data_IF_618350718814
#
_entry.id   IF_618350718814
#
_cell.length_a   1.000
_cell.length_b   1.000
_cell.length_c   1.000
_cell.angle_alpha   90.00
_cell.angle_beta   90.00
_cell.angle_gamma   90.00
#
_symmetry.space_group_name_H-M   'P 1'
#
loop_
_entity.id
_entity.type
_entity.pdbx_description
1 polymer ?
#
# COMPACT_ATOMS: atom_id res chain seq x y z
N UNK A 1 -16.87 -6.95 29.80
CA UNK A 1 -15.66 -5.83 28.74
C UNK A 1 -14.88 -6.51 28.19
N UNK A 2 -14.69 -6.78 26.81
CA UNK A 2 -13.61 -7.68 26.20
C UNK A 2 -12.14 -6.78 26.70
N UNK A 3 -11.44 -7.50 27.13
CA UNK A 3 -10.54 -6.79 26.74
C UNK A 3 -9.41 -6.41 25.60
N UNK A 4 -9.30 -5.31 25.44
CA UNK A 4 -8.50 -4.53 24.38
C UNK A 4 -7.31 -5.82 24.33
N UNK A 5 -7.19 -6.00 23.03
CA UNK A 5 -5.77 -7.05 22.79
C UNK A 5 -5.33 -5.75 21.80
N UNK A 6 -3.58 -5.59 22.79
CA UNK A 6 -3.11 -4.45 21.77
C UNK A 6 -1.74 -5.64 21.13
N UNK A 7 -1.59 -5.28 19.50
CA UNK A 7 -0.76 -5.86 18.53
C UNK A 7 0.63 -5.48 19.49
N UNK A 8 1.64 -6.42 19.30
CA UNK A 8 3.07 -6.05 19.47
C UNK A 8 3.80 -7.11 18.29
N UNK A 9 4.16 -6.32 17.21
CA UNK A 9 4.50 -7.11 16.31
C UNK A 9 5.97 -7.92 16.29
N UNK A 10 6.82 -6.41 16.66
CA UNK A 10 8.44 -6.58 16.85
C UNK A 10 8.58 -7.70 18.09
N UNK A 11 7.53 -8.39 19.09
CA UNK A 11 7.57 -9.66 19.89
C UNK A 11 7.54 -10.68 18.49
N UNK A 12 7.29 -11.06 18.16
CA UNK A 12 7.76 -11.79 16.53
C UNK A 12 9.05 -12.09 15.82
N UNK A 13 9.80 -11.24 15.98
CA UNK A 13 10.92 -11.13 15.67
C UNK A 13 11.88 -12.20 15.95
N UNK A 14 12.58 -12.85 14.61
CA UNK A 14 13.38 -14.30 15.02
C UNK A 14 14.63 -13.83 15.58
N UNK A 15 15.82 -13.74 16.30
CA UNK A 15 17.21 -13.51 16.00
C UNK A 15 17.80 -15.03 15.10
N UNK A 16 18.13 -14.72 14.69
CA UNK A 16 18.42 -15.79 12.96
C UNK A 16 20.12 -16.01 13.04
N UNK A 17 20.74 -17.22 12.57
CA UNK A 17 22.27 -17.18 12.54
C UNK A 17 22.21 -17.58 11.26
N UNK A 18 21.66 -17.48 10.24
CA UNK A 18 21.21 -18.00 9.20
C UNK A 18 20.77 -16.78 8.41
N UNK A 19 20.99 -16.87 6.39
CA UNK A 19 20.28 -15.97 5.72
C UNK A 19 18.79 -16.50 5.82
N UNK A 20 17.76 -15.78 6.08
CA UNK A 20 16.46 -16.75 5.96
C UNK A 20 16.03 -17.06 4.49
N UNK A 21 15.08 -17.82 4.33
CA UNK A 21 14.86 -19.02 3.63
C UNK A 21 14.28 -18.00 1.70
N UNK A 22 13.65 -17.11 2.32
CA UNK A 22 13.41 -16.13 0.98
C UNK A 22 14.97 -15.47 0.31
N UNK A 23 15.62 -14.41 1.25
CA UNK A 23 16.89 -14.21 0.90
C UNK A 23 18.03 -14.87 0.24
N UNK A 24 17.38 -15.86 0.71
CA UNK A 24 18.75 -17.13 0.16
C UNK A 24 18.11 -17.33 -1.56
N UNK A 25 16.84 -17.27 -1.25
CA UNK A 25 16.12 -17.46 -3.13
C UNK A 25 16.55 -16.87 -3.87
N UNK A 26 16.32 -15.40 -3.22
CA UNK A 26 16.52 -13.92 -4.40
C UNK A 26 18.60 -14.07 -4.56
N UNK A 27 19.17 -14.49 -3.38
CA UNK A 27 20.40 -14.52 -3.60
C UNK A 27 20.85 -15.74 -4.98
N UNK A 28 20.65 -16.83 -4.97
CA UNK A 28 20.44 -17.77 -5.49
C UNK A 28 20.05 -17.57 -6.85
N UNK A 29 18.61 -16.47 -7.17
CA UNK A 29 18.40 -16.18 -8.25
C UNK A 29 18.73 -15.17 -8.93
N UNK A 30 20.17 -14.69 -7.90
CA UNK A 30 20.44 -13.08 -8.63
C UNK A 30 19.62 -11.69 -8.83
N UNK A 31 18.64 -11.83 -8.07
CA UNK A 31 17.47 -10.66 -7.85
C UNK A 31 17.70 -9.30 -6.95
N UNK A 32 18.42 -9.73 -6.22
CA UNK A 32 19.11 -8.42 -5.17
C UNK A 32 20.13 -7.86 -5.83
N UNK A 33 19.61 -6.34 -6.41
CA UNK A 33 20.27 -5.70 -7.61
C UNK A 33 20.52 -4.42 -6.98
N UNK A 34 21.38 -3.63 -7.35
CA UNK A 34 21.40 -1.53 -6.93
C UNK A 34 21.47 -1.88 -5.34
N UNK A 35 20.67 -0.55 -4.85
CA UNK A 35 21.01 -0.08 -4.02
C UNK A 35 19.51 -0.89 -3.31
N UNK A 36 20.00 -1.91 -2.13
CA UNK A 36 18.61 -2.24 -1.21
C UNK A 36 18.43 -2.27 -0.35
N UNK A 37 17.16 -2.60 -0.08
CA UNK A 37 16.53 -2.37 1.33
C UNK A 37 15.74 -3.41 2.18
N UNK A 38 16.23 -3.86 3.13
CA UNK A 38 15.68 -4.67 3.89
C UNK A 38 14.65 -3.69 4.97
N UNK A 39 13.45 -4.27 4.49
CA UNK A 39 12.23 -3.77 5.05
C UNK A 39 11.64 -4.48 6.15
N UNK A 40 11.60 -4.31 7.49
CA UNK A 40 11.32 -4.80 8.84
C UNK A 40 11.83 -5.98 8.97
N UNK A 41 13.31 -5.49 8.66
CA UNK A 41 14.54 -6.72 8.89
C UNK A 41 14.61 -7.20 10.47
N UNK A 42 13.67 -6.40 11.44
CA UNK A 42 13.90 -6.91 12.89
C UNK A 42 15.29 -7.07 13.63
N UNK A 43 15.97 -8.23 14.01
CA UNK A 43 17.35 -7.88 14.57
C UNK A 43 18.27 -7.59 13.40
N UNK A 44 18.18 -8.07 12.09
CA UNK A 44 18.77 -7.14 11.19
C UNK A 44 19.71 -7.87 10.40
N UNK A 45 19.79 -9.76 10.78
CA UNK A 45 21.08 -10.57 10.31
C UNK A 45 21.30 -10.97 8.84
N UNK A 46 19.61 -11.04 7.68
CA UNK A 46 20.22 -10.75 6.86
C UNK A 46 20.87 -9.48 5.94
N UNK A 47 20.29 -8.38 6.46
CA UNK A 47 21.33 -7.19 6.34
C UNK A 47 22.82 -7.52 6.34
N UNK A 48 22.90 -7.81 7.86
CA UNK A 48 24.36 -7.68 8.58
C UNK A 48 25.64 -8.27 7.68
N UNK A 49 24.68 -9.71 7.50
CA UNK A 49 25.57 -10.74 6.44
C UNK A 49 25.59 -10.36 4.75
N UNK A 50 24.83 -9.91 4.57
CA UNK A 50 24.49 -9.54 3.00
C UNK A 50 25.70 -7.96 2.85
N UNK A 51 25.41 -7.15 3.50
CA UNK A 51 26.56 -5.96 3.87
C UNK A 51 28.08 -6.67 3.98
N UNK A 52 28.36 -7.86 4.72
CA UNK A 52 29.68 -8.20 4.61
C UNK A 52 29.93 -8.78 3.50
N UNK A 53 29.74 -9.51 2.90
CA UNK A 53 29.46 -10.23 1.40
C UNK A 53 29.65 -8.92 0.41
N UNK A 54 29.19 -7.58 0.61
CA UNK A 54 29.48 -6.55 -0.14
C UNK A 54 28.11 -5.98 -0.92
N UNK A 55 27.43 -6.55 -0.57
CA UNK A 55 25.87 -5.97 -1.06
C UNK A 55 25.83 -4.22 -0.46
N UNK A 56 25.41 -3.34 -1.09
CA UNK A 56 25.25 -1.95 -1.09
C UNK A 56 23.09 -1.93 -0.06
N UNK A 57 23.56 -2.95 1.01
CA UNK A 57 22.21 -3.03 1.70
C UNK A 57 22.01 -2.36 3.14
N UNK A 58 20.67 -1.72 3.25
CA UNK A 58 20.39 -1.03 4.41
C UNK A 58 18.96 -2.05 4.51
N UNK A 59 19.20 -1.70 6.27
CA UNK A 59 18.07 -2.78 7.51
C UNK A 59 17.10 -1.73 7.38
N UNK A 60 15.69 -1.58 8.03
CA UNK A 60 14.89 -0.69 8.84
C UNK A 60 14.17 -1.94 9.54
N UNK A 61 13.94 -1.41 10.62
CA UNK A 61 12.80 -1.87 10.92
C UNK A 61 12.09 -1.34 11.99
N UNK A 62 10.89 -0.78 12.59
CA UNK A 62 10.15 -0.02 13.25
C UNK A 62 10.28 -0.03 14.53
N UNK A 63 11.04 -1.19 15.25
CA UNK A 63 11.14 -1.27 16.97
C UNK A 63 12.92 -1.38 16.89
N UNK A 64 13.73 -2.36 16.07
CA UNK A 64 14.48 -2.89 16.17
C UNK A 64 15.99 -1.78 15.29
N UNK A 65 16.15 -1.04 14.29
CA UNK A 65 16.61 -0.77 13.98
C UNK A 65 16.11 0.97 13.07
N UNK A 66 15.14 1.49 14.18
CA UNK A 66 14.19 2.75 13.79
C UNK A 66 14.56 4.00 13.27
N UNK A 67 15.96 3.93 12.16
CA UNK A 67 16.27 4.96 11.46
C UNK A 67 15.72 4.76 9.91
N UNK A 68 14.68 5.39 9.93
CA UNK A 68 13.85 5.34 8.90
C UNK A 68 14.54 6.23 7.18
N UNK A 69 14.77 4.79 6.32
CA UNK A 69 15.66 5.22 5.12
C UNK A 69 15.23 5.71 4.12
N UNK A 70 16.03 6.66 4.27
CA UNK A 70 15.89 8.08 2.76
C UNK A 70 16.61 7.79 1.31
N UNK A 71 16.03 8.20 0.91
CA UNK A 71 15.89 7.57 -0.54
C UNK A 71 15.29 6.97 -1.43
N UNK A 72 15.95 6.06 -2.47
CA UNK A 72 14.89 5.35 -3.52
C UNK A 72 16.12 4.29 -3.67
N UNK A 73 15.55 2.96 -3.21
CA UNK A 73 15.97 1.63 -3.33
C UNK A 73 15.66 1.10 -4.34
N UNK A 74 16.77 0.16 -5.42
CA UNK A 74 16.47 -0.52 -6.45
C UNK A 74 15.51 -1.59 -6.45
N UNK A 75 16.33 -2.57 -5.34
CA UNK A 75 15.27 -3.63 -4.66
C UNK A 75 15.34 -3.39 -3.28
N UNK A 76 13.95 -3.76 -2.73
CA UNK A 76 13.61 -3.99 -1.56
C UNK A 76 13.05 -5.13 -1.39
N UNK A 77 13.50 -6.00 0.15
CA UNK A 77 13.18 -6.63 0.47
C UNK A 77 12.35 -6.99 1.98
N UNK A 78 11.05 -7.80 1.83
CA UNK A 78 10.41 -7.14 2.83
C UNK A 78 9.71 -8.75 3.10
N UNK A 79 10.48 -9.47 4.03
CA UNK A 79 10.32 -10.62 4.65
C UNK A 79 9.70 -10.97 5.94
N UNK A 80 7.99 -11.74 5.44
CA UNK A 80 7.46 -11.97 6.81
C UNK A 80 6.57 -10.94 7.46
N UNK A 81 6.84 -9.79 7.35
CA UNK A 81 6.47 -8.17 7.92
C UNK A 81 4.90 -8.24 8.07
N UNK A 82 4.21 -8.62 6.68
CA UNK A 82 2.72 -8.34 6.59
C UNK A 82 2.27 -9.70 7.27
N UNK A 83 2.30 -10.70 7.97
CA UNK A 83 1.90 -11.88 8.65
C UNK A 83 1.58 -11.45 10.07
N UNK A 84 2.15 -10.43 10.32
CA UNK A 84 2.33 -10.04 11.77
C UNK A 84 1.63 -8.58 11.99
N UNK A 85 0.86 -8.45 11.02
CA UNK A 85 0.15 -6.37 10.76
C UNK A 85 -1.55 -7.21 10.42
N UNK A 86 -2.06 -6.36 11.19
CA UNK A 86 -3.44 -5.89 10.90
C UNK A 86 -3.76 -5.71 9.69
N UNK A 87 -4.85 -5.84 8.87
CA UNK A 87 -5.06 -5.25 7.67
C UNK A 87 -4.81 -3.68 6.79
N UNK A 88 -5.00 -2.52 8.46
CA UNK A 88 -4.71 -1.53 8.22
C UNK A 88 -3.14 -1.09 7.92
N UNK A 89 -2.34 -1.41 8.85
CA UNK A 89 -1.05 -1.86 8.97
C UNK A 89 -0.30 -2.01 7.52
N UNK A 90 -1.04 -3.44 7.07
CA UNK A 90 -0.13 -4.20 6.28
C UNK A 90 -0.26 -3.19 4.75
N UNK A 91 -1.49 -2.44 4.52
CA UNK A 91 -1.27 -1.20 3.73
C UNK A 91 -0.39 -0.01 3.77
N UNK A 92 -0.39 0.21 5.21
CA UNK A 92 0.81 1.67 5.12
C UNK A 92 2.06 1.08 4.85
N UNK A 93 2.54 -0.71 5.34
CA UNK A 93 3.92 -1.00 5.11
C UNK A 93 3.82 -1.32 3.65
N UNK A 94 2.93 -1.29 2.90
CA UNK A 94 2.79 -1.88 1.51
C UNK A 94 2.98 -0.47 0.72
N UNK A 95 2.67 0.57 1.45
CA UNK A 95 2.45 1.94 0.86
C UNK A 95 3.66 3.02 1.28
N UNK A 96 4.59 2.16 2.03
CA UNK A 96 5.71 2.49 2.63
C UNK A 96 7.38 2.09 1.87
N UNK A 97 7.08 0.93 1.36
CA UNK A 97 7.88 -0.06 0.76
C UNK A 97 7.77 0.40 -1.07
N UNK A 98 6.45 0.78 -1.57
CA UNK A 98 6.50 1.42 -2.65
C UNK A 98 6.73 3.06 -3.05
N UNK A 99 6.51 3.76 -1.81
CA UNK A 99 7.41 5.21 -1.56
C UNK A 99 8.91 4.95 -1.73
N UNK A 100 9.60 4.00 -1.22
CA UNK A 100 10.26 4.11 -0.80
C UNK A 100 11.78 3.34 -2.57
N UNK A 101 10.37 2.62 -3.46
CA UNK A 101 11.08 1.56 -4.21
C UNK A 101 11.26 2.59 -5.91
N UNK A 102 12.38 2.76 -5.88
CA UNK A 102 12.68 3.44 -7.22
C UNK A 102 11.52 2.90 -7.92
N UNK A 103 11.66 3.93 -9.10
CA UNK A 103 10.41 3.77 -10.40
C UNK A 103 10.89 2.74 -11.41
N UNK A 104 11.97 2.15 -11.22
CA UNK A 104 12.15 1.14 -12.10
C UNK A 104 12.27 -0.44 -11.02
N UNK A 105 13.03 -0.08 -9.91
CA UNK A 105 12.77 -1.30 -9.08
C UNK A 105 12.04 -2.17 -9.26
N UNK A 106 12.27 -3.55 -8.55
CA UNK A 106 11.58 -4.85 -7.86
C UNK A 106 11.45 -4.86 -6.53
N UNK A 107 9.89 -4.78 -5.52
CA UNK A 107 10.46 -5.05 -4.47
C UNK A 107 10.05 -6.88 -4.55
N UNK A 108 10.27 -7.42 -3.26
CA UNK A 108 9.73 -8.94 -3.02
C UNK A 108 9.49 -9.21 -1.34
N UNK A 109 7.96 -10.10 -2.20
CA UNK A 109 7.12 -9.72 -0.48
C UNK A 109 7.10 -11.40 -0.45
N UNK A 110 8.04 -12.09 1.43
CA UNK A 110 7.78 -13.27 1.81
C UNK A 110 6.20 -13.09 2.57
N UNK A 111 5.69 -14.08 2.40
CA UNK A 111 4.59 -14.31 3.11
C UNK A 111 4.18 -16.11 3.77
N UNK A 112 4.18 -16.15 5.02
CA UNK A 112 3.81 -17.44 5.65
C UNK A 112 2.12 -17.98 4.52
N UNK A 113 2.91 -19.54 4.70
CA UNK A 113 1.89 -19.96 4.53
C UNK A 113 1.81 -21.79 5.45
N UNK A 114 2.23 -22.04 6.13
CA UNK A 114 2.24 -22.15 7.39
C UNK A 114 1.30 -22.15 8.88
N UNK A 115 0.65 -21.03 8.81
CA UNK A 115 -0.51 -20.70 9.75
C UNK A 115 -1.76 -21.16 9.79
N UNK A 116 -1.96 -22.56 10.67
CA UNK A 116 -3.46 -22.99 10.76
C UNK A 116 -4.34 -22.16 11.33
N UNK A 117 -4.07 -21.01 12.07
CA UNK A 117 -5.02 -20.38 12.87
C UNK A 117 -4.52 -18.79 12.29
N UNK A 118 -5.31 -18.21 12.29
CA UNK A 118 -5.56 -16.34 12.76
C UNK A 118 -5.73 -15.67 13.31
N UNK A 119 -5.81 -14.53 13.94
CA UNK A 119 -5.61 -13.19 14.74
C UNK A 119 -4.70 -13.56 15.54
N UNK A 120 -5.35 -12.82 16.38
CA UNK A 120 -5.05 -12.65 18.45
C UNK A 120 -4.18 -13.81 18.83
N UNK A 121 -3.10 -14.02 19.34
CA UNK A 121 -2.35 -15.24 19.96
C UNK A 121 -1.72 -14.58 21.39
N UNK A 122 -1.40 -15.09 22.36
CA UNK A 122 -0.23 -14.67 23.22
C UNK A 122 0.82 -15.05 22.96
N UNK A 123 1.33 -14.46 23.18
CA UNK A 123 2.77 -14.60 22.85
C UNK A 123 3.18 -15.49 24.09
N UNK A 124 4.48 -16.59 23.82
CA UNK A 124 4.68 -17.58 25.05
C UNK A 124 5.18 -16.94 26.13
N UNK A 125 6.52 -16.24 25.54
CA UNK A 125 7.63 -15.88 26.40
C UNK A 125 7.22 -14.56 27.19
N UNK A 126 7.02 -13.64 26.11
CA UNK A 126 6.83 -12.65 26.89
C UNK A 126 4.48 -12.01 27.70
N UNK A 127 3.84 -12.82 27.34
CA UNK A 127 2.80 -12.81 28.04
C UNK A 127 1.86 -11.75 26.82
N UNK A 128 2.49 -11.09 25.95
CA UNK A 128 2.01 -9.95 25.34
C UNK A 128 0.85 -10.55 24.17
N UNK A 129 -0.12 -9.68 23.64
CA UNK A 129 -0.47 -10.46 22.52
C UNK A 129 0.34 -10.20 21.09
N UNK A 130 -0.09 -10.48 20.02
CA UNK A 130 0.59 -10.50 18.70
C UNK A 130 -0.73 -10.93 17.97
N UNK A 131 -0.68 -10.21 16.61
CA UNK A 131 -1.58 -10.71 15.73
C UNK A 131 -0.92 -11.46 14.28
N UNK A 132 -1.46 -12.66 13.84
CA UNK A 132 -0.49 -13.18 12.95
C UNK A 132 -1.66 -13.76 12.05
N UNK A 133 -1.61 -13.52 10.66
CA UNK A 133 -2.35 -13.73 9.55
C UNK A 133 -1.26 -14.26 8.40
N UNK A 134 -2.36 -15.45 7.26
CA UNK A 134 -1.89 -15.75 6.18
C UNK A 134 -2.59 -14.39 5.04
N UNK A 135 -1.29 -14.09 4.65
CA UNK A 135 -1.24 -12.99 3.42
C UNK A 135 -1.37 -13.59 1.75
N UNK A 136 -2.46 -13.11 1.37
CA UNK A 136 -2.58 -13.20 -0.72
C UNK A 136 -2.63 -12.12 -0.40
N UNK A 137 -1.11 -11.85 -1.90
CA UNK A 137 -0.78 -10.84 -2.86
C UNK A 137 -1.20 -11.31 -3.90
N UNK A 138 -1.96 -10.00 -4.72
CA UNK A 138 -2.46 -10.01 -6.04
C UNK A 138 -1.00 -9.98 -7.38
N UNK A 139 0.15 -10.29 -6.54
CA UNK A 139 1.35 -10.27 -7.26
C UNK A 139 2.04 -11.84 -8.23
N UNK A 140 2.57 -11.60 -9.11
CA UNK A 140 3.53 -12.91 -9.67
C UNK A 140 4.06 -13.45 -8.33
N UNK A 141 4.06 -15.04 -8.51
CA UNK A 141 4.46 -15.81 -7.47
C UNK A 141 5.69 -16.22 -7.85
N UNK A 142 6.72 -16.20 -7.54
CA UNK A 142 8.06 -16.90 -7.85
C UNK A 142 8.39 -18.08 -7.56
N UNK A 143 8.09 -18.47 -6.20
CA UNK A 143 8.26 -19.65 -5.59
C UNK A 143 6.87 -19.89 -4.59
N UNK A 144 6.30 -20.75 -4.24
CA UNK A 144 5.84 -21.23 -3.69
C UNK A 144 5.81 -22.82 -2.85
N UNK A 145 5.47 -22.84 -1.55
CA UNK A 145 5.73 -24.64 -1.46
C UNK A 145 4.58 -24.23 0.33
N UNK A 146 4.85 -25.22 1.15
CA UNK A 146 4.68 -25.81 2.95
C UNK A 146 4.54 -24.63 3.55
N UNK A 147 5.90 -24.01 3.32
CA UNK A 147 5.98 -22.88 4.48
C UNK A 147 6.21 -21.92 4.05
N UNK A 148 6.20 -21.37 3.00
CA UNK A 148 5.79 -19.99 2.41
C UNK A 148 6.16 -19.55 0.98
N UNK A 149 5.88 -18.47 0.95
CA UNK A 149 5.45 -18.16 -0.57
C UNK A 149 6.02 -16.64 -0.86
N UNK A 150 7.08 -16.56 -2.17
CA UNK A 150 7.67 -15.52 -2.28
C UNK A 150 6.84 -14.54 -3.72
N UNK A 151 6.18 -13.30 -3.39
CA UNK A 151 5.91 -12.22 -4.79
C UNK A 151 6.34 -11.36 -4.87
N UNK A 152 6.56 -10.90 -6.39
CA UNK A 152 7.49 -10.06 -6.91
C UNK A 152 5.95 -8.88 -7.10
N UNK A 153 6.88 -7.36 -6.84
CA UNK A 153 6.14 -6.50 -7.09
C UNK A 153 6.97 -5.36 -8.09
N UNK A 154 5.89 -4.52 -8.91
CA UNK A 154 6.15 -3.98 -9.82
C UNK A 154 5.30 -3.02 -9.38
N UNK A 155 5.64 -1.56 -9.84
CA UNK A 155 4.82 -0.34 -9.79
C UNK A 155 3.45 -0.64 -11.08
N UNK A 156 2.09 -0.05 -10.51
CA UNK A 156 0.98 -0.10 -11.37
C UNK A 156 1.25 -0.31 -12.86
N UNK A 157 1.43 1.22 -12.84
CA UNK A 157 2.22 1.60 -14.11
C UNK A 157 3.37 0.87 -15.23
N UNK A 158 3.34 0.03 -14.88
CA UNK A 158 4.97 -0.85 -15.05
C UNK A 158 3.90 -2.31 -15.71
N UNK A 159 2.94 -2.78 -14.66
CA UNK A 159 2.85 -3.84 -14.79
C UNK A 159 1.99 -4.30 -16.57
N UNK A 160 2.19 -5.43 -17.50
CA UNK A 160 1.69 -5.69 -18.75
C UNK A 160 0.21 -5.18 -18.56
N UNK A 161 -0.07 -4.67 -19.72
CA UNK A 161 -1.25 -4.23 -20.14
C UNK A 161 -2.19 -5.79 -20.46
N UNK A 162 -3.38 -5.56 -20.67
CA UNK A 162 -4.20 -6.75 -21.15
C UNK A 162 -4.82 -5.97 -22.47
N UNK A 163 -4.54 -7.01 -23.50
CA UNK A 163 -5.17 -6.72 -24.96
C UNK A 163 -6.20 -6.50 -25.17
N UNK A 164 -7.13 -5.53 -25.75
CA UNK A 164 -8.10 -5.15 -25.60
C UNK A 164 -9.38 -4.60 -24.70
N UNK A 165 -8.06 -4.46 -23.47
CA UNK A 165 -8.97 -3.00 -21.97
C UNK A 165 -9.52 -1.42 -22.69
N UNK A 166 -10.51 -1.15 -22.09
CA UNK A 166 -10.57 0.31 -22.94
C UNK A 166 -10.53 1.17 -21.74
N UNK A 167 -10.76 0.46 -20.60
CA UNK A 167 -10.90 1.42 -19.46
C UNK A 167 -9.78 2.02 -18.97
N UNK A 168 -9.76 3.66 -19.02
CA UNK A 168 -8.54 4.49 -18.87
C UNK A 168 -7.72 4.04 -17.43
N UNK A 169 -8.49 4.04 -16.14
CA UNK A 169 -7.76 3.32 -15.31
C UNK A 169 -7.25 2.07 -15.19
N UNK A 170 -7.66 1.08 -15.69
CA UNK A 170 -7.07 0.05 -16.03
C UNK A 170 -5.87 -0.12 -17.13
N UNK A 171 -5.83 0.80 -18.14
CA UNK A 171 -4.53 1.57 -19.14
C UNK A 171 -4.11 2.88 -18.71
N UNK A 172 -3.85 3.18 -17.06
CA UNK A 172 -2.90 4.24 -16.26
C UNK A 172 -2.16 4.73 -17.42
N UNK A 173 -2.20 5.70 -17.58
CA UNK A 173 -1.59 6.92 -18.81
C UNK A 173 0.27 6.68 -18.41
N UNK A 174 1.28 6.30 -18.49
CA UNK A 174 2.18 6.77 -17.70
C UNK A 174 3.19 8.05 -17.63
N UNK A 175 2.33 9.00 -18.03
CA UNK A 175 2.55 10.37 -17.74
C UNK A 175 1.94 10.91 -16.45
N UNK A 176 0.81 9.89 -15.99
CA UNK A 176 -0.11 10.16 -14.22
C UNK A 176 1.28 10.21 -13.36
N UNK A 177 0.79 11.22 -12.62
CA UNK A 177 1.63 11.38 -11.63
C UNK A 177 1.04 10.80 -10.48
N UNK A 178 1.05 9.32 -10.52
CA UNK A 178 1.20 8.47 -8.84
C UNK A 178 1.66 8.74 -7.39
N UNK A 179 0.85 8.95 -6.91
CA UNK A 179 0.90 9.78 -5.41
C UNK A 179 1.75 8.64 -4.39
N UNK A 180 1.08 7.38 -4.39
CA UNK A 180 0.85 5.98 -4.07
C UNK A 180 0.24 5.27 -4.13
N UNK A 181 1.06 3.69 -3.95
CA UNK A 181 -0.23 2.81 -4.08
C UNK A 181 -0.21 1.62 -3.24
N UNK A 182 -0.43 0.87 -2.67
CA UNK A 182 -0.76 -0.70 -2.14
C UNK A 182 -0.76 -1.86 -2.91
N UNK A 183 -1.31 -3.18 -2.40
CA UNK A 183 -1.04 -4.46 -3.07
C UNK A 183 -2.37 -3.97 -3.99
N UNK A 184 -3.26 -3.36 -3.73
CA UNK A 184 -4.64 -3.67 -3.93
C UNK A 184 -5.24 -2.40 -4.93
N UNK A 185 -4.75 -1.32 -4.60
CA UNK A 185 -5.08 0.10 -4.59
C UNK A 185 -4.31 0.94 -5.53
N UNK A 186 -4.30 1.97 -5.89
CA UNK A 186 -3.49 3.06 -6.48
C UNK A 186 -4.03 4.74 -6.60
N UNK A 187 -2.90 5.43 -5.91
CA UNK A 187 -3.81 6.99 -5.89
C UNK A 187 -3.06 7.83 -6.66
N UNK A 188 -3.25 9.02 -7.92
CA UNK A 188 -2.78 9.58 -8.41
C UNK A 188 -3.75 10.86 -8.84
N UNK A 189 -3.23 12.01 -9.32
CA UNK A 189 -3.69 13.37 -9.35
C UNK A 189 -4.68 12.86 -10.67
N UNK A 190 -5.85 13.73 -10.49
CA UNK A 190 -6.90 13.62 -11.87
C UNK A 190 -6.42 14.55 -13.28
N UNK A 191 -6.27 13.80 -14.30
CA UNK A 191 -6.32 14.36 -15.60
C UNK A 191 -7.00 15.79 -16.02
N UNK A 192 -8.20 16.14 -15.34
CA UNK A 192 -9.42 16.60 -15.31
C UNK A 192 -9.46 17.04 -14.08
N UNK A 193 -8.59 17.53 -13.01
CA UNK A 193 -8.98 17.95 -12.04
C UNK A 193 -9.81 19.11 -12.04
N UNK A 194 -11.21 19.42 -10.80
CA UNK A 194 -11.95 20.59 -10.52
C UNK A 194 -11.35 20.96 -9.65
N UNK A 195 -9.95 20.90 -9.20
CA UNK A 195 -9.44 22.14 -8.15
C UNK A 195 -8.12 21.72 -7.79
N UNK A 196 -7.37 22.49 -7.89
CA UNK A 196 -5.61 21.76 -7.65
C UNK A 196 -5.59 21.00 -6.51
N UNK A 197 -4.78 19.84 -6.89
CA UNK A 197 -4.74 18.91 -6.12
C UNK A 197 -5.69 17.57 -6.06
N UNK A 198 -6.63 17.81 -7.43
CA UNK A 198 -7.92 16.70 -7.29
C UNK A 198 -7.24 15.49 -7.31
N UNK A 199 -7.53 14.11 -6.81
CA UNK A 199 -7.20 12.90 -6.98
C UNK A 199 -8.40 12.00 -7.16
N UNK A 200 -7.44 11.06 -7.52
CA UNK A 200 -8.19 9.83 -7.65
C UNK A 200 -7.70 8.36 -7.17
N UNK A 201 -8.61 7.89 -6.25
CA UNK A 201 -7.84 6.44 -5.49
C UNK A 201 -8.61 4.87 -6.27
N UNK A 202 -8.05 4.52 -6.80
CA UNK A 202 -8.62 3.66 -7.33
C UNK A 202 -8.18 1.93 -7.04
N UNK A 203 -9.15 1.15 -6.89
CA UNK A 203 -8.11 -0.80 -7.21
C UNK A 203 -7.84 -0.55 -8.19
N UNK A 204 -6.65 -1.87 -8.27
CA UNK A 204 -5.95 -2.06 -8.94
C UNK A 204 -7.01 -3.01 -10.36
N UNK A 205 -7.52 -3.70 -9.20
CA UNK A 205 -8.67 -4.97 -9.98
C UNK A 205 -9.70 -3.65 -10.62
N UNK A 206 -10.14 -4.31 -12.24
CA UNK A 206 -11.28 -3.49 -12.96
C UNK A 206 -12.43 -3.77 -11.79
N UNK A 207 -13.49 -2.75 -11.16
CA UNK A 207 -14.67 -2.84 -10.30
C UNK A 207 -15.57 -1.92 -10.17
N UNK A 208 -16.81 -2.08 -11.27
CA UNK A 208 -17.43 -0.57 -11.55
C UNK A 208 -18.19 0.30 -10.05
N UNK A 209 -18.27 -0.90 -9.30
CA UNK A 209 -19.23 -0.17 -7.67
C UNK A 209 -18.11 -0.19 -6.57
N UNK A 210 -18.83 0.85 -6.00
CA UNK A 210 -17.93 0.74 -4.42
C UNK A 210 -18.69 -0.47 -3.38
N UNK A 211 -19.78 -1.23 -3.97
CA UNK A 211 -20.08 -1.98 -3.32
C UNK A 211 -19.83 -3.28 -3.88
N UNK A 212 -19.06 -3.43 -4.48
CA UNK A 212 -18.22 -4.53 -4.82
C UNK A 212 -17.18 -5.08 -4.66
N UNK A 213 -16.52 -3.63 -3.77
CA UNK A 213 -14.96 -4.14 -3.21
C UNK A 213 -15.06 -5.08 -1.91
N UNK A 214 -13.74 -5.19 -2.02
CA UNK A 214 -13.40 -6.15 -1.07
C UNK A 214 -13.59 -5.51 -0.04
N UNK A 215 -13.07 -6.19 1.16
CA UNK A 215 -12.80 -5.24 2.40
C UNK A 215 -11.53 -4.69 2.36
N UNK A 216 -10.64 -5.83 2.45
CA UNK A 216 -9.29 -5.29 1.77
C UNK A 216 -8.99 -4.09 1.25
N UNK A 217 -9.90 -3.96 -0.49
CA UNK A 217 -9.60 -2.99 -0.70
C UNK A 217 -10.36 -1.38 -0.27
N UNK A 218 -11.42 -1.51 0.54
CA UNK A 218 -11.90 -0.79 1.23
C UNK A 218 -10.94 -0.04 2.04
N UNK A 219 -10.56 -0.97 2.76
CA UNK A 219 -9.22 -0.25 3.66
C UNK A 219 -8.23 0.46 3.49
N UNK A 220 -7.43 -0.32 2.16
CA UNK A 220 -6.56 0.23 1.37
C UNK A 220 -6.70 1.78 0.82
N UNK A 221 -8.24 1.57 0.56
CA UNK A 221 -8.55 3.16 -0.32
C UNK A 221 -8.52 3.84 1.00
N UNK A 222 -8.93 3.77 2.18
CA UNK A 222 -9.24 4.48 3.14
C UNK A 222 -7.66 4.69 3.99
N UNK A 223 -6.87 4.20 4.37
CA UNK A 223 -5.84 4.24 5.04
C UNK A 223 -4.73 5.37 3.30
N UNK A 224 -4.78 4.96 1.78
CA UNK A 224 -4.80 5.79 1.24
C UNK A 224 -5.36 7.35 1.27
N UNK A 225 -6.39 7.55 0.97
CA UNK A 225 -7.23 8.31 1.50
C UNK A 225 -6.18 9.64 2.45
N UNK A 226 -6.07 8.98 3.55
CA UNK A 226 -5.24 9.63 4.62
C UNK A 226 -3.71 9.75 4.39
N UNK A 227 -3.19 9.38 3.61
CA UNK A 227 -1.71 9.36 3.48
C UNK A 227 -1.87 10.58 2.17
N UNK A 228 -2.45 10.41 1.27
CA UNK A 228 -2.85 11.40 0.38
C UNK A 228 -3.36 12.78 0.46
N UNK A 229 -4.28 13.06 1.72
CA UNK A 229 -4.72 14.20 2.06
C UNK A 229 -3.08 14.76 2.93
N UNK A 230 -2.46 13.97 3.81
CA UNK A 230 -1.49 14.55 4.00
C UNK A 230 -0.47 15.25 3.05
N UNK A 231 -0.27 14.39 1.98
CA UNK A 231 0.75 15.11 0.51
C UNK A 231 -0.22 15.90 -0.06
N UNK A 232 -1.56 16.50 -0.03
CA UNK A 232 -2.24 17.42 -1.25
C UNK A 232 -1.66 18.60 0.32
N UNK A 233 -1.70 18.66 1.70
CA UNK A 233 -1.89 19.64 2.43
C UNK A 233 -0.19 20.39 2.71
N UNK A 234 0.73 19.60 2.45
CA UNK A 234 1.74 19.55 1.91
C UNK A 234 2.45 20.32 0.84
N UNK A 235 1.44 19.81 -0.33
CA UNK A 235 1.93 20.44 -1.50
C UNK A 235 0.94 21.86 -1.90
N UNK A 236 -0.46 21.97 -1.96
CA UNK A 236 -1.14 23.01 -2.12
C UNK A 236 -1.93 23.55 -1.45
N UNK A 237 -1.45 22.98 0.12
CA UNK A 237 -2.18 24.42 1.34
C UNK A 237 -3.95 24.25 1.14
N UNK A 238 -4.65 23.29 1.00
CA UNK A 238 -6.04 23.81 0.39
C UNK A 238 -6.81 24.06 2.38
N UNK A 239 -7.97 24.77 1.94
CA UNK A 239 -8.79 24.89 3.20
C UNK A 239 -10.13 24.35 3.51
N UNK A 240 -9.84 22.93 2.46
CA UNK A 240 -10.96 21.89 3.34
C UNK A 240 -10.90 21.11 1.64
N UNK A 241 -12.18 19.54 2.18
CA UNK A 241 -11.84 18.71 0.72
C UNK A 241 -13.46 18.46 0.67
N UNK A 242 -13.82 17.62 -0.44
CA UNK A 242 -14.77 17.09 -0.51
C UNK A 242 -14.31 15.66 -1.13
N UNK A 243 -14.80 14.77 -0.48
CA UNK A 243 -14.59 13.16 -0.78
C UNK A 243 -16.04 12.97 -1.34
N UNK A 244 -15.54 12.08 -2.32
CA UNK A 244 -17.08 11.38 -3.27
C UNK A 244 -16.60 10.59 -3.87
N UNK A 245 -17.77 9.49 -3.97
CA UNK A 245 -17.69 8.30 -4.96
C UNK A 245 -18.79 8.30 -5.95
N UNK A 246 -18.80 8.21 -7.13
CA UNK A 246 -20.14 8.15 -7.98
C UNK A 246 -20.51 6.73 -8.10
N UNK A 247 -21.49 5.85 -8.06
CA UNK A 247 -22.06 4.75 -8.14
C UNK A 247 -23.32 4.66 -9.57
N UNK A 248 -22.74 4.25 -10.55
CA UNK A 248 -23.81 3.94 -11.25
C UNK A 248 -24.34 5.22 -12.15
N UNK A 249 -24.75 5.57 -13.56
CA UNK A 249 -24.68 6.15 -14.42
C UNK A 249 -25.58 7.70 -13.91
N UNK A 250 -26.54 7.37 -13.06
CA UNK A 250 -27.51 8.67 -12.31
C UNK A 250 -26.66 9.16 -11.40
N UNK A 251 -26.07 8.58 -10.62
CA UNK A 251 -25.21 9.53 -9.85
C UNK A 251 -23.60 10.36 -10.71
N UNK A 252 -23.78 9.76 -11.76
CA UNK A 252 -22.73 10.63 -12.92
C UNK A 252 -21.47 9.94 -12.69
N UNK A 253 -21.73 8.59 -12.94
CA UNK A 253 -20.51 7.97 -12.83
C UNK A 253 -20.27 7.77 -14.15
N UNK A 254 -19.00 7.96 -15.08
CA UNK A 254 -18.36 8.18 -16.48
C UNK A 254 -17.73 6.91 -16.42
N UNK A 255 -16.64 6.56 -15.81
CA UNK A 255 -15.60 5.37 -15.92
C UNK A 255 -16.39 4.48 -14.85
N UNK A 256 -16.72 3.43 -15.13
CA UNK A 256 -17.08 2.07 -14.72
C UNK A 256 -16.31 0.90 -13.96
N UNK A 257 -15.68 2.46 -13.62
CA UNK A 257 -14.30 1.74 -12.89
C UNK A 257 -13.95 2.17 -10.98
N UNK A 258 -14.85 1.81 -10.20
CA UNK A 258 -14.81 3.01 -9.07
C UNK A 258 -13.95 3.70 -8.77
N UNK A 259 -13.88 4.93 -8.26
CA UNK A 259 -13.26 5.96 -8.19
C UNK A 259 -13.43 6.85 -7.30
N UNK A 260 -12.32 6.81 -6.15
CA UNK A 260 -12.68 7.79 -5.05
C UNK A 260 -12.01 8.89 -4.95
N UNK A 261 -12.56 10.47 -5.41
CA UNK A 261 -12.27 11.31 -5.39
C UNK A 261 -11.85 11.92 -3.88
N UNK A 262 -10.95 12.89 -3.86
CA UNK A 262 -10.10 13.82 -3.09
C UNK A 262 -9.99 15.47 -3.68
N UNK A 263 -11.31 15.73 -3.35
CA UNK A 263 -11.04 17.06 -4.22
C UNK A 263 -10.71 18.01 -2.66
N UNK A 264 -9.90 18.74 -3.23
CA UNK A 264 -9.15 19.90 -2.23
C UNK A 264 -9.93 21.13 -2.46
N UNK A 265 -10.26 22.12 -1.42
CA UNK A 265 -10.99 22.84 -1.67
C UNK A 265 -10.21 24.58 -1.32
N UNK A 266 -10.47 25.48 -1.52
CA UNK A 266 -10.31 27.02 -1.23
C UNK A 266 -11.93 28.17 -1.09
N UNK A 267 -10.85 29.08 -0.27
CA UNK A 267 -11.87 29.74 0.29
C UNK A 267 -12.29 31.21 -1.12
N UNK A 268 -13.20 31.14 -1.69
CA UNK A 268 -13.78 31.73 -2.86
C UNK A 268 -13.80 31.02 -3.88
N UNK A 269 -13.07 29.94 -4.37
CA UNK A 269 -13.27 28.59 -5.14
C UNK A 269 -14.75 28.72 -5.55
N UNK A 270 -15.99 28.59 -4.79
CA UNK A 270 -17.76 29.08 -5.50
C UNK A 270 -18.36 29.65 -4.59
N UNK A 271 -19.16 30.77 -4.89
CA UNK A 271 -19.86 31.74 -4.30
C UNK A 271 -20.42 31.59 -3.30
N UNK A 272 -21.17 30.30 -3.07
CA UNK A 272 -21.64 29.96 -1.56
C UNK A 272 -21.06 28.71 -1.45
N UNK A 273 -20.37 28.46 -0.06
CA UNK A 273 -19.86 26.68 -0.30
C UNK A 273 -21.01 26.11 0.39
N UNK A 274 -22.28 27.18 1.43
CA UNK A 274 -23.21 26.61 2.54
C UNK A 274 -24.18 25.41 1.11
N UNK A 275 -24.20 24.14 1.69
CA UNK A 275 -24.41 23.09 0.87
C UNK A 275 -23.87 22.00 0.59
N UNK A 276 -22.23 22.28 0.14
CA UNK A 276 -21.58 21.27 0.20
C UNK A 276 -22.19 19.98 -0.80
N UNK A 277 -22.24 18.77 -0.62
CA UNK A 277 -22.55 17.80 -1.26
C UNK A 277 -24.25 17.83 -1.60
N UNK A 278 -24.88 18.65 -1.09
CA UNK A 278 -26.43 19.17 -1.43
C UNK A 278 -26.51 19.65 -3.51
N UNK A 279 -25.30 19.99 -3.62
CA UNK A 279 -24.59 20.38 -4.90
C UNK A 279 -25.08 19.33 -6.29
N UNK A 280 -24.79 17.85 -5.73
CA UNK A 280 -25.87 16.87 -6.36
C UNK A 280 -26.95 17.06 -7.66
N UNK A 281 -27.70 17.86 -6.66
CA UNK A 281 -28.80 17.51 -7.04
C UNK A 281 -29.08 19.38 -6.94
N UNK A 282 -28.65 20.55 -7.81
CA UNK A 282 -28.69 21.84 -7.85
C UNK A 282 -29.59 22.86 -7.77
N UNK A 283 -30.88 22.39 -7.74
CA UNK A 283 -31.70 23.46 -7.15
C UNK A 283 -32.10 22.52 -5.96
N UNK A 284 -31.52 21.84 -4.83
CA UNK A 284 -31.23 21.23 -3.71
C UNK A 284 -30.11 21.68 -2.77
N UNK A 285 -29.25 22.75 -3.61
CA UNK A 285 -27.92 22.96 -2.95
C UNK A 285 -28.57 24.48 -1.40
N UNK A 286 -28.81 24.49 -1.84
CA UNK A 286 -29.31 25.97 -0.63
C UNK A 286 -30.10 25.38 0.13
N UNK A 287 -30.15 25.87 1.53
CA UNK A 287 -30.76 25.48 2.84
C UNK A 287 -32.21 26.30 2.61
#
# INVERSE_FOLDING_TARGET
MEIEKVNHPYLTAIKRTDISVPTRYLLKHDLLKGRILDYGCGFGFDTDELKRQGYDITGYDYYYRPDYPEGKFDTIICNYVLNVLEPYAQAEVMMNVTNLLHPKGTAFFSVRRDLQEEGFRLHAIYKQYTYQCNVRLPFPSLVCNSSYELYQYNHFNKLPRKDGEKCPFCRLSRRVEVICETATCVAFYDGYPVSPGHTLIIPKRHVASYFDLTNHEREAMNVMLQYVKQKIDERFHPDGYNIGINVNEAAGQSVFHVHMHLIPRYKGDVRNPKGGIRGVIPDKQKY
#
